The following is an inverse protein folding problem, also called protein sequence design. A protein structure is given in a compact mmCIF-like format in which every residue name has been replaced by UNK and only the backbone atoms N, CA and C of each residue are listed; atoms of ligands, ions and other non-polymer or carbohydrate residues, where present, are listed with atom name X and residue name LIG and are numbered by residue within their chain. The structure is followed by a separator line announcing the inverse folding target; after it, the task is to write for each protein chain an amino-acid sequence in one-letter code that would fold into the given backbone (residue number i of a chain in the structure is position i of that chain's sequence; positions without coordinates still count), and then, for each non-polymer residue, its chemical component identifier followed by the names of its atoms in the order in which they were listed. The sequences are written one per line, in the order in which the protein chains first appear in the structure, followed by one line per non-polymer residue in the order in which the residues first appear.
data_IF_764152803037
#
_entry.id   IF_764152803037
#
_cell.length_a   1.000
_cell.length_b   1.000
_cell.length_c   1.000
_cell.angle_alpha   90.00
_cell.angle_beta   90.00
_cell.angle_gamma   90.00
#
_symmetry.space_group_name_H-M   'P 1'
#
loop_
_entity.id
_entity.type
_entity.pdbx_description
1 polymer ?
#
# COMPACT_ATOMS: atom_id res chain seq x y z
N UNK A 1 -39.28 -26.21 -30.09
CA UNK A 1 -39.36 -25.64 -28.96
C UNK A 1 -38.04 -26.29 -28.64
N UNK A 2 -36.77 -24.53 -27.78
CA UNK A 2 -35.99 -25.15 -27.65
C UNK A 2 -36.42 -24.56 -26.25
N UNK A 3 -35.99 -24.33 -25.18
CA UNK A 3 -36.18 -23.22 -24.21
C UNK A 3 -34.79 -22.90 -23.69
N UNK A 4 -34.20 -21.42 -23.24
CA UNK A 4 -33.32 -20.57 -23.42
C UNK A 4 -32.00 -21.86 -21.90
N UNK A 5 -31.56 -21.68 -21.92
CA UNK A 5 -30.03 -21.96 -20.87
C UNK A 5 -29.84 -20.67 -20.52
N UNK A 6 -30.26 -20.57 -18.94
CA UNK A 6 -30.12 -19.32 -18.11
C UNK A 6 -28.45 -19.43 -18.07
N UNK A 7 -28.11 -17.83 -19.23
CA UNK A 7 -27.11 -16.78 -18.81
C UNK A 7 -26.75 -16.01 -17.45
N UNK A 8 -27.40 -16.44 -16.69
CA UNK A 8 -27.22 -15.55 -14.76
C UNK A 8 -26.05 -16.16 -14.57
N UNK A 9 -25.50 -17.06 -14.51
CA UNK A 9 -24.28 -17.72 -13.89
C UNK A 9 -22.59 -17.03 -14.01
N UNK A 10 -22.77 -16.33 -14.74
CA UNK A 10 -21.66 -15.89 -15.50
C UNK A 10 -20.47 -14.96 -15.27
N UNK A 11 -21.90 -13.94 -14.39
CA UNK A 11 -21.75 -12.42 -13.72
C UNK A 11 -21.26 -12.34 -12.77
N UNK A 12 -21.52 -13.28 -11.87
CA UNK A 12 -21.57 -12.88 -10.19
C UNK A 12 -20.05 -13.17 -10.07
N UNK A 13 -19.68 -14.04 -10.05
CA UNK A 13 -17.93 -14.64 -9.81
C UNK A 13 -17.03 -14.02 -10.50
N UNK A 14 -17.15 -13.20 -11.67
CA UNK A 14 -16.07 -11.89 -12.13
C UNK A 14 -16.36 -10.86 -11.86
N UNK A 15 -17.69 -10.32 -10.78
CA UNK A 15 -17.83 -8.55 -10.22
C UNK A 15 -16.97 -8.92 -9.05
N UNK A 16 -17.17 -9.57 -8.25
CA UNK A 16 -16.57 -10.09 -6.72
C UNK A 16 -14.86 -10.10 -6.71
N UNK A 17 -14.21 -10.26 -7.41
CA UNK A 17 -12.70 -9.48 -7.20
C UNK A 17 -12.52 -8.40 -8.01
N UNK A 18 -13.20 -7.80 -8.67
CA UNK A 18 -13.36 -6.43 -9.45
C UNK A 18 -13.81 -5.31 -8.22
N UNK A 19 -14.71 -5.36 -7.49
CA UNK A 19 -15.03 -5.17 -6.38
C UNK A 19 -14.20 -5.03 -5.07
N UNK A 20 -13.67 -6.07 -4.85
CA UNK A 20 -12.72 -5.74 -4.19
C UNK A 20 -11.37 -5.41 -3.99
N UNK A 21 -10.99 -5.16 -5.53
CA UNK A 21 -9.48 -4.22 -6.03
C UNK A 21 -10.05 -3.06 -6.07
N UNK A 22 -11.53 -2.45 -6.05
CA UNK A 22 -12.11 -1.46 -6.20
C UNK A 22 -11.98 -0.68 -4.90
N UNK A 23 -11.64 -1.46 -3.41
CA UNK A 23 -12.07 -0.76 -2.40
C UNK A 23 -11.03 -1.13 -1.95
N UNK A 24 -9.81 -1.83 -2.35
CA UNK A 24 -8.45 -1.53 -1.65
C UNK A 24 -7.95 -0.61 -1.96
N UNK A 25 -7.90 -0.20 -3.44
CA UNK A 25 -7.78 1.18 -4.26
C UNK A 25 -8.24 2.05 -3.88
N UNK A 26 -9.65 2.49 -3.30
CA UNK A 26 -9.94 3.87 -2.20
C UNK A 26 -9.19 3.80 -0.87
N UNK A 27 -9.31 3.04 -0.11
CA UNK A 27 -8.31 2.49 1.06
C UNK A 27 -7.04 3.13 0.96
N UNK A 28 -6.42 2.59 -0.08
CA UNK A 28 -4.70 3.12 -0.65
C UNK A 28 -5.18 4.59 -0.65
N UNK A 29 -5.94 5.02 -1.71
CA UNK A 29 -6.10 6.36 -1.82
C UNK A 29 -6.35 7.53 -0.79
N UNK A 30 -7.39 7.09 0.05
CA UNK A 30 -7.31 7.99 1.89
C UNK A 30 -6.04 7.82 2.39
N UNK A 31 -5.50 6.45 2.67
CA UNK A 31 -4.09 6.47 3.21
C UNK A 31 -2.68 7.42 2.61
N UNK A 32 -3.09 7.48 1.29
CA UNK A 32 -1.58 7.86 0.57
C UNK A 32 -1.10 9.24 1.24
N UNK A 33 -1.79 10.44 0.80
CA UNK A 33 -1.53 11.67 1.24
C UNK A 33 -1.19 11.72 2.24
N UNK A 34 -1.17 11.17 3.52
CA UNK A 34 -0.74 11.04 4.84
C UNK A 34 0.89 10.53 4.85
N UNK A 35 1.11 9.34 4.03
CA UNK A 35 2.07 8.47 3.96
C UNK A 35 2.99 9.70 3.37
N UNK A 36 2.30 9.99 2.01
CA UNK A 36 3.56 11.30 1.20
C UNK A 36 3.40 12.23 1.97
N UNK A 37 3.10 12.96 3.13
CA UNK A 37 3.23 13.75 3.88
C UNK A 37 4.20 13.56 5.14
N UNK A 38 4.15 12.41 5.24
CA UNK A 38 5.36 11.20 6.49
C UNK A 38 6.64 11.41 5.92
N UNK A 39 6.93 10.64 4.88
CA UNK A 39 7.66 11.27 3.61
C UNK A 39 8.42 11.92 3.29
N UNK A 40 7.34 13.24 3.42
CA UNK A 40 8.46 14.19 3.33
C UNK A 40 8.93 15.33 4.25
N UNK A 41 8.73 14.49 5.41
CA UNK A 41 9.00 15.23 7.09
C UNK A 41 7.98 16.57 7.06
N UNK A 42 6.97 16.22 6.36
CA UNK A 42 5.88 17.70 6.96
C UNK A 42 5.28 17.71 7.85
N UNK A 43 5.36 16.31 8.72
CA UNK A 43 4.59 15.87 9.84
C UNK A 43 5.00 16.82 11.15
N UNK A 44 4.07 17.71 11.38
CA UNK A 44 4.86 18.98 12.47
C UNK A 44 4.73 18.37 13.69
N UNK A 45 5.85 18.53 14.24
CA UNK A 45 6.20 17.87 15.60
C UNK A 45 4.99 18.25 16.67
N UNK A 46 4.08 18.15 16.52
CA UNK A 46 2.86 18.92 17.30
C UNK A 46 2.72 16.93 18.57
N UNK A 47 2.89 17.34 20.03
CA UNK A 47 2.34 17.12 20.50
C UNK A 47 1.25 16.01 21.14
N UNK A 48 -0.02 16.29 19.99
CA UNK A 48 -1.34 15.83 19.79
C UNK A 48 -1.40 14.99 18.85
N UNK A 49 -0.61 14.58 17.75
CA UNK A 49 -0.67 13.98 16.62
C UNK A 49 -0.45 12.50 16.81
N UNK A 50 -1.18 11.80 16.20
CA UNK A 50 -0.82 10.40 16.30
C UNK A 50 1.09 10.30 15.51
N UNK A 51 2.07 9.19 16.67
CA UNK A 51 2.92 9.13 15.95
C UNK A 51 3.24 8.47 14.71
N UNK A 52 4.33 8.65 13.99
CA UNK A 52 4.11 8.22 12.22
C UNK A 52 4.03 6.25 12.84
N UNK A 53 4.49 5.79 13.96
CA UNK A 53 3.62 4.52 14.36
C UNK A 53 2.94 3.94 14.27
N UNK A 54 2.00 5.02 15.16
CA UNK A 54 0.48 4.66 15.31
C UNK A 54 -0.43 4.98 14.06
N UNK A 55 0.36 5.98 13.16
CA UNK A 55 -0.14 5.41 11.77
C UNK A 55 0.23 4.42 11.11
N UNK A 56 1.32 3.67 10.98
CA UNK A 56 1.60 2.63 10.28
C UNK A 56 0.57 1.23 10.89
N UNK A 57 0.65 1.17 12.09
CA UNK A 57 -0.18 0.39 12.91
C UNK A 57 -1.62 0.31 12.14
N UNK A 58 -2.24 1.84 12.23
CA UNK A 58 -2.95 1.86 12.06
C UNK A 58 -3.92 1.55 10.64
N UNK A 59 -2.94 1.67 9.66
CA UNK A 59 -2.86 1.34 8.07
C UNK A 59 -3.13 -0.21 8.12
N UNK A 60 -2.44 -0.69 8.75
CA UNK A 60 -2.25 -2.17 8.98
C UNK A 60 -3.34 -2.81 8.94
N UNK A 61 -3.90 -2.67 10.60
CA UNK A 61 -5.05 -3.10 11.51
C UNK A 61 -6.36 -2.71 10.66
N UNK A 62 -6.69 -1.15 10.25
CA UNK A 62 -7.66 -1.13 9.18
C UNK A 62 -7.48 -1.81 8.00
N UNK A 63 -6.20 -2.56 6.85
CA UNK A 63 -6.49 -3.31 6.67
C UNK A 63 -6.47 -4.71 6.77
N UNK A 64 -6.69 -5.18 7.61
CA UNK A 64 -6.71 -6.35 8.40
C UNK A 64 -8.14 -6.72 8.23
N UNK A 65 -8.16 -5.78 9.26
CA UNK A 65 -10.29 -5.57 9.61
C UNK A 65 -10.98 -5.77 8.68
N UNK A 66 -10.79 -4.67 7.45
CA UNK A 66 -11.46 -4.28 6.33
C UNK A 66 -11.55 -5.27 4.83
N UNK A 67 -10.03 -6.23 4.87
CA UNK A 67 -10.06 -7.02 4.04
C UNK A 67 -9.09 -8.68 4.04
N UNK A 68 -8.83 -8.90 5.34
CA UNK A 68 -8.35 -10.28 5.92
C UNK A 68 -9.50 -11.47 4.99
N UNK A 69 -10.31 -11.26 4.67
CA UNK A 69 -11.47 -12.06 3.82
C UNK A 69 -11.56 -11.98 2.80
N UNK A 70 -11.16 -11.04 1.85
CA UNK A 70 -11.55 -10.88 1.13
C UNK A 70 -10.32 -11.74 -0.27
N UNK A 71 -11.09 -12.50 -1.09
CA UNK A 71 -10.52 -13.26 -1.66
C UNK A 71 -10.31 -12.61 -3.41
N UNK A 72 -8.67 -12.31 -2.86
CA UNK A 72 -8.51 -11.20 -4.38
C UNK A 72 -7.15 -12.10 -4.98
N UNK A 73 -6.87 -11.48 -6.05
CA UNK A 73 -5.08 -11.82 -7.08
C UNK A 73 -4.62 -10.69 -6.24
N UNK A 74 -3.23 -11.34 -6.57
CA UNK A 74 -2.04 -10.37 -5.60
C UNK A 74 -1.81 -8.91 -5.88
N UNK A 75 -1.75 -7.68 -5.21
CA UNK A 75 -1.42 -6.41 -5.42
C UNK A 75 -1.21 -5.85 -6.57
N UNK A 76 -2.33 -4.71 -6.64
CA UNK A 76 -2.30 -4.40 -7.77
C UNK A 76 -1.02 -3.08 -8.02
N UNK A 77 -0.11 -3.01 -9.18
CA UNK A 77 0.66 -2.43 -9.27
C UNK A 77 1.02 -1.14 -8.56
N UNK A 78 -0.10 -0.93 -8.46
CA UNK A 78 -0.48 0.69 -7.73
C UNK A 78 -0.52 0.78 -6.11
N UNK A 79 -0.85 -0.39 -5.69
CA UNK A 79 -1.38 -0.70 -4.25
C UNK A 79 0.55 -0.86 -4.34
N UNK A 80 1.42 -1.66 -5.09
CA UNK A 80 2.43 -2.15 -4.61
C UNK A 80 3.30 -1.27 -3.90
N UNK A 81 3.00 -0.16 -4.95
CA UNK A 81 4.12 1.30 -4.60
C UNK A 81 3.59 1.69 -2.96
N UNK A 82 2.40 1.62 -2.47
CA UNK A 82 2.14 2.15 -1.16
C UNK A 82 2.43 1.04 -0.16
N UNK A 83 2.71 0.01 -0.47
CA UNK A 83 2.66 -1.12 0.38
C UNK A 83 4.49 -0.94 0.49
N UNK A 84 5.06 -0.52 -0.42
CA UNK A 84 6.64 -0.30 -0.10
C UNK A 84 7.05 0.91 0.00
N UNK A 85 6.30 2.04 -0.16
CA UNK A 85 6.39 3.36 0.58
C UNK A 85 6.29 3.22 1.96
N UNK A 86 5.20 2.34 2.33
CA UNK A 86 4.55 2.02 4.08
C UNK A 86 6.03 1.68 4.89
N UNK A 87 6.50 0.69 4.29
CA UNK A 87 7.55 -0.31 5.11
C UNK A 87 8.61 0.85 4.90
N UNK A 88 8.77 1.65 3.50
CA UNK A 88 10.03 2.35 3.66
C UNK A 88 9.88 3.42 5.05
N UNK A 89 8.83 3.53 5.01
CA UNK A 89 8.58 4.38 6.11
C UNK A 89 8.87 3.88 7.81
N UNK A 90 8.40 2.79 7.87
CA UNK A 90 8.86 2.25 9.10
C UNK A 90 9.95 1.90 9.47
N UNK A 91 10.56 1.40 8.20
CA UNK A 91 12.36 1.57 8.27
C UNK A 91 13.06 2.73 9.00
N UNK A 92 12.92 3.81 8.31
CA UNK A 92 13.43 5.23 8.93
C UNK A 92 12.62 5.35 9.66
N UNK A 93 11.79 4.88 10.87
CA UNK A 93 11.59 5.83 11.87
C UNK A 93 12.04 4.84 13.41
N UNK A 94 11.96 3.30 12.84
CA UNK A 94 12.32 2.51 13.35
C UNK A 94 14.04 2.15 13.67
N UNK A 95 14.84 2.71 12.76
CA UNK A 95 15.94 2.54 12.50
C UNK A 95 16.65 3.92 12.27
N UNK A 96 16.43 5.09 12.93
CA UNK A 96 17.05 6.51 12.48
C UNK A 96 18.18 6.20 13.27
N UNK A 97 19.05 5.64 12.76
CA UNK A 97 20.64 5.55 12.23
C UNK A 97 21.71 5.34 13.53
N UNK A 98 21.23 3.80 13.71
CA UNK A 98 22.32 3.19 14.99
C UNK A 98 23.41 2.23 14.06
N UNK A 99 24.18 2.60 13.17
CA UNK A 99 25.12 2.00 12.08
C UNK A 99 24.67 2.42 10.61
N UNK A 100 25.52 2.98 10.29
CA UNK A 100 25.39 3.47 9.01
C UNK A 100 25.33 2.12 7.83
N UNK A 101 23.91 1.38 7.91
CA UNK A 101 23.87 1.00 7.01
C UNK A 101 24.63 1.20 5.44
N UNK A 102 24.91 0.24 4.88
CA UNK A 102 25.99 0.88 3.72
C UNK A 102 25.19 1.73 2.29
N UNK A 103 23.61 0.69 3.08
CA UNK A 103 22.66 0.67 2.00
C UNK A 103 21.69 1.94 2.25
N UNK A 104 22.31 3.43 3.33
CA UNK A 104 21.81 4.62 3.63
C UNK A 104 21.23 5.23 2.22
N UNK A 105 22.74 5.53 1.80
CA UNK A 105 22.33 6.37 -0.17
C UNK A 105 21.15 5.87 -0.63
N UNK A 106 21.01 4.28 -0.80
CA UNK A 106 20.91 3.01 -1.46
C UNK A 106 19.00 3.70 -1.34
N UNK A 107 18.78 3.90 -0.15
CA UNK A 107 17.57 3.88 0.73
C UNK A 107 16.79 5.34 0.42
N UNK A 108 17.89 6.20 0.43
CA UNK A 108 17.55 7.69 0.75
C UNK A 108 17.16 7.94 -0.97
N UNK A 109 18.17 7.19 -2.06
CA UNK A 109 17.71 6.98 -3.72
C UNK A 109 16.40 6.60 -3.61
N UNK A 110 16.44 5.31 -3.67
CA UNK A 110 14.84 4.66 -3.60
C UNK A 110 13.89 5.66 -2.55
N UNK A 111 13.84 5.85 -1.69
CA UNK A 111 12.83 7.05 -1.45
C UNK A 111 12.55 8.06 -2.28
N UNK A 112 13.61 8.93 -3.30
CA UNK A 112 13.05 9.21 -3.78
C UNK A 112 12.27 9.34 -4.70
N UNK A 113 12.98 8.32 -5.28
CA UNK A 113 12.22 7.70 -6.53
C UNK A 113 10.62 7.02 -6.10
N UNK A 114 10.67 6.62 -5.03
CA UNK A 114 9.26 5.81 -4.27
C UNK A 114 8.54 6.88 -4.53
N UNK A 115 8.47 8.13 -3.39
CA UNK A 115 8.00 9.44 -3.48
C UNK A 115 7.24 9.71 -4.46
N UNK A 116 8.35 10.32 -5.49
CA UNK A 116 7.77 10.26 -7.07
C UNK A 116 6.74 9.36 -7.10
N UNK A 117 7.00 8.04 -7.54
CA UNK A 117 6.01 7.34 -8.19
C UNK A 117 4.84 7.36 -7.07
N UNK A 118 4.61 7.30 -5.91
CA UNK A 118 3.48 7.43 -4.83
C UNK A 118 2.81 8.60 -5.11
N UNK A 119 3.09 9.82 -5.37
CA UNK A 119 2.81 11.16 -5.75
C UNK A 119 1.90 11.05 -6.98
N UNK A 120 2.50 10.44 -8.12
CA UNK A 120 1.81 10.85 -9.24
C UNK A 120 1.47 9.10 -9.64
N UNK A 121 1.00 7.91 -8.42
CA UNK A 121 -0.20 7.32 -8.68
C UNK A 121 0.49 6.00 -9.62
N UNK A 122 1.81 6.20 -9.62
CA UNK A 122 2.72 5.27 -10.72
C UNK A 122 3.17 3.86 -9.82
N UNK A 123 2.80 3.06 -11.01
CA UNK A 123 3.63 1.47 -10.49
C UNK A 123 4.83 1.30 -9.89
N UNK A 124 5.50 0.77 -9.34
CA UNK A 124 6.19 0.23 -8.63
C UNK A 124 7.27 -0.53 -9.98
N UNK A 125 8.57 -0.30 -10.55
CA UNK A 125 9.42 -1.37 -11.96
C UNK A 125 9.16 -3.04 -10.91
N UNK A 126 9.23 -3.83 -11.04
CA UNK A 126 8.73 -5.41 -10.86
C UNK A 126 9.93 -5.92 -10.51
N UNK A 127 10.79 -5.40 -11.23
CA UNK A 127 12.51 -5.70 -11.37
C UNK A 127 13.20 -5.79 -10.08
N UNK A 128 13.16 -4.24 -9.52
CA UNK A 128 13.95 -3.89 -8.61
C UNK A 128 13.70 -3.64 -7.36
N UNK A 129 12.32 -4.00 -7.19
CA UNK A 129 11.81 -4.21 -5.70
C UNK A 129 11.22 -4.81 -5.29
N UNK A 130 11.08 -5.58 -4.13
CA UNK A 130 10.12 -6.80 -3.55
C UNK A 130 9.03 -5.90 -2.79
N UNK A 131 7.78 -6.20 -3.05
CA UNK A 131 6.89 -5.41 -2.15
C UNK A 131 5.62 -6.52 -2.55
N UNK A 132 5.24 -6.52 -0.82
CA UNK A 132 3.97 -7.59 -0.27
C UNK A 132 2.87 -6.80 -0.28
N UNK A 133 1.87 -7.39 0.27
CA UNK A 133 0.43 -7.10 1.20
C UNK A 133 1.32 -7.10 2.67
N UNK A 134 0.99 -6.44 3.79
CA UNK A 134 1.14 -7.34 4.70
C UNK A 134 0.84 -8.61 5.10
N UNK A 135 0.07 -8.97 4.66
CA UNK A 135 -0.37 -10.64 4.81
C UNK A 135 -0.04 -11.49 3.96
N UNK A 136 1.04 -11.05 3.35
CA UNK A 136 2.45 -12.05 2.68
C UNK A 136 1.76 -12.31 1.07
N UNK A 137 0.77 -11.73 0.98
CA UNK A 137 -0.51 -12.52 -0.13
C UNK A 137 0.30 -11.53 -1.70
#
# INVERSE_FOLDING_TARGET
MVPMVTSAETNCREQQPRAAQDRHQRFIDSKRLVLLSSLDGKLPANADRPSVLDFIERVLTEWEEQFRHDEIAGPDPRERTFWYALYQLEELVEAPGSDIDPDEPFLMKNLVEVRKLLRNQQPLPLQRFMATRPDGR
#
